data_IF_522398603200
#
_entry.id   IF_522398603200
#
_cell.length_a   1.000
_cell.length_b   1.000
_cell.length_c   1.000
_cell.angle_alpha   90.00
_cell.angle_beta   90.00
_cell.angle_gamma   90.00
#
_symmetry.space_group_name_H-M   'P 1'
#
loop_
_entity.id
_entity.type
_entity.pdbx_description
1 polymer ?
#
# COMPACT_ATOMS: atom_id res chain seq x y z
N UNK A 1 -4.88 8.75 -7.36
CA UNK A 1 -6.74 9.01 -7.07
C UNK A 1 -7.59 9.10 -8.63
N UNK A 2 -7.43 10.13 -9.34
CA UNK A 2 -8.34 10.24 -10.46
C UNK A 2 -7.70 9.36 -11.49
N UNK A 3 -6.40 8.02 -11.67
CA UNK A 3 -6.50 6.98 -12.03
C UNK A 3 -7.17 5.79 -11.75
N UNK A 4 -7.54 5.59 -10.88
CA UNK A 4 -8.37 4.70 -10.49
C UNK A 4 -9.66 4.76 -10.89
N UNK A 5 -10.22 6.29 -10.43
CA UNK A 5 -12.03 6.56 -11.06
C UNK A 5 -11.98 6.32 -12.77
N UNK A 6 -11.05 6.56 -13.61
CA UNK A 6 -10.65 6.61 -14.75
C UNK A 6 -10.46 5.28 -14.99
N UNK A 7 -9.68 4.04 -14.32
CA UNK A 7 -9.86 2.87 -15.07
C UNK A 7 -11.23 2.24 -14.35
N UNK A 8 -11.72 2.35 -13.55
CA UNK A 8 -13.06 1.99 -13.24
C UNK A 8 -13.50 1.91 -14.20
N UNK A 9 -14.41 3.60 -14.73
CA UNK A 9 -15.13 3.63 -15.71
C UNK A 9 -14.31 2.77 -16.71
N UNK A 10 -13.84 3.38 -17.66
CA UNK A 10 -12.88 2.62 -18.39
C UNK A 10 -13.11 0.95 -18.73
N UNK A 11 -13.26 0.64 -17.54
CA UNK A 11 -13.21 -1.02 -17.13
C UNK A 11 -14.77 -1.04 -17.17
N UNK A 12 -15.94 -0.41 -16.91
CA UNK A 12 -16.96 -0.91 -16.81
C UNK A 12 -17.50 -0.47 -18.39
N UNK A 13 -17.11 0.52 -18.94
CA UNK A 13 -17.88 1.32 -19.94
C UNK A 13 -19.32 1.78 -20.42
N UNK A 14 -19.90 1.48 -20.92
CA UNK A 14 -21.61 1.74 -21.34
C UNK A 14 -22.48 0.26 -20.84
N UNK A 15 -22.09 -0.78 -20.25
CA UNK A 15 -22.49 -2.59 -20.27
C UNK A 15 -22.29 -2.83 -18.61
N UNK A 16 -23.20 -3.75 -18.55
CA UNK A 16 -23.48 -4.20 -16.74
C UNK A 16 -21.90 -5.44 -17.16
N UNK A 17 -20.68 -4.83 -16.32
CA UNK A 17 -19.69 -5.98 -16.22
C UNK A 17 -19.31 -6.23 -14.48
N UNK A 18 -19.11 -7.85 -15.10
CA UNK A 18 -18.23 -7.83 -13.55
C UNK A 18 -16.37 -7.66 -13.19
N UNK A 19 -16.73 -6.70 -12.60
CA UNK A 19 -15.45 -6.49 -11.90
C UNK A 19 -14.98 -6.87 -10.88
N UNK A 20 -13.79 -7.30 -10.91
CA UNK A 20 -12.70 -7.60 -9.88
C UNK A 20 -12.10 -6.47 -9.38
N UNK A 21 -12.39 -5.65 -8.05
CA UNK A 21 -12.09 -4.72 -7.25
C UNK A 21 -10.79 -4.54 -6.86
N UNK A 22 -10.57 -5.66 -6.14
CA UNK A 22 -9.87 -5.79 -5.71
C UNK A 22 -7.81 -5.74 -5.89
N UNK A 23 -7.33 -6.47 -7.07
CA UNK A 23 -6.40 -5.98 -7.38
C UNK A 23 -6.20 -4.63 -7.92
N UNK A 24 -7.17 -3.94 -7.81
CA UNK A 24 -7.07 -2.13 -8.55
C UNK A 24 -7.16 -1.83 -7.30
N UNK A 25 -7.64 -1.99 -6.49
CA UNK A 25 -7.62 -1.08 -4.82
C UNK A 25 -6.35 -1.36 -4.15
N UNK A 26 -5.67 -2.51 -4.60
CA UNK A 26 -4.58 -3.32 -4.23
C UNK A 26 -3.15 -2.11 -4.73
N UNK A 27 -3.72 -1.95 -5.77
CA UNK A 27 -2.38 -1.18 -6.71
C UNK A 27 -2.76 0.11 -6.30
N UNK A 28 -3.54 0.61 -6.19
CA UNK A 28 -3.87 2.55 -5.87
C UNK A 28 -3.20 2.38 -4.47
N UNK A 29 -4.05 1.68 -3.25
CA UNK A 29 -3.24 1.65 -2.14
C UNK A 29 -1.51 2.15 -1.99
N UNK A 30 -1.34 0.55 -2.99
CA UNK A 30 0.43 0.37 -2.92
C UNK A 30 1.05 2.21 -3.60
N UNK A 31 0.23 2.63 -4.59
CA UNK A 31 0.57 4.05 -5.38
C UNK A 31 0.54 4.93 -4.36
N UNK A 32 -0.27 5.62 -3.86
CA UNK A 32 -0.49 6.41 -2.17
C UNK A 32 0.48 6.24 -1.55
N UNK A 33 0.63 5.04 -0.96
CA UNK A 33 1.88 4.81 0.12
C UNK A 33 3.27 4.99 -0.34
N UNK A 34 3.49 4.98 -1.60
CA UNK A 34 4.89 4.93 -2.46
C UNK A 34 5.57 6.19 -2.14
N UNK A 35 5.16 7.37 -1.20
CA UNK A 35 6.24 8.02 -0.93
C UNK A 35 6.96 8.69 -1.77
N UNK A 36 5.73 9.22 -2.75
CA UNK A 36 6.05 10.27 -3.37
C UNK A 36 7.21 9.82 -4.90
N UNK A 37 7.47 8.62 -4.50
CA UNK A 37 8.05 7.55 -5.73
C UNK A 37 6.88 7.53 -6.76
N UNK A 38 7.22 7.30 -8.08
CA UNK A 38 6.09 7.11 -9.06
C UNK A 38 6.05 5.56 -9.06
N UNK A 39 5.50 4.90 -7.96
CA UNK A 39 5.32 3.21 -8.25
C UNK A 39 4.59 3.08 -9.34
N UNK A 40 3.69 3.91 -9.90
CA UNK A 40 2.90 3.85 -11.15
C UNK A 40 1.99 2.56 -11.84
N UNK A 41 2.02 1.79 -10.44
CA UNK A 41 1.33 0.52 -10.59
C UNK A 41 0.23 0.38 -11.06
N UNK A 42 -0.29 1.28 -11.70
CA UNK A 42 -1.78 1.27 -12.28
C UNK A 42 -1.22 1.28 -13.97
N UNK A 43 -0.16 1.34 -14.45
CA UNK A 43 0.32 1.77 -15.57
C UNK A 43 1.58 1.29 -16.29
N UNK A 44 2.82 0.72 -15.02
CA UNK A 44 3.83 0.48 -15.54
C UNK A 44 4.33 -0.74 -14.14
N UNK A 45 4.28 -1.71 -14.14
CA UNK A 45 4.98 -2.30 -12.98
C UNK A 45 6.11 -2.07 -12.39
N UNK A 46 6.13 -1.11 -11.37
CA UNK A 46 7.81 -0.90 -10.83
C UNK A 46 8.13 -1.88 -10.24
N UNK A 47 9.55 -1.68 -10.06
CA UNK A 47 10.22 -3.13 -9.73
C UNK A 47 9.88 -3.51 -8.55
N UNK A 48 9.91 -2.15 -7.42
CA UNK A 48 9.74 -2.27 -6.35
C UNK A 48 8.00 -2.73 -5.64
N UNK A 49 6.92 -2.73 -6.36
CA UNK A 49 5.60 -3.48 -6.84
C UNK A 49 5.90 -4.67 -6.96
N UNK A 50 6.39 -5.18 -8.25
CA UNK A 50 6.70 -6.48 -8.30
C UNK A 50 7.21 -7.30 -7.67
N UNK A 51 8.62 -6.95 -6.66
CA UNK A 51 9.49 -7.44 -5.66
C UNK A 51 8.88 -7.62 -4.36
N UNK A 52 7.29 -6.48 -4.26
CA UNK A 52 6.74 -6.79 -2.93
C UNK A 52 5.71 -7.89 -3.24
N UNK A 53 4.90 -7.71 -4.38
CA UNK A 53 4.33 -8.93 -4.71
C UNK A 53 4.86 -10.25 -4.42
N UNK A 54 5.86 -10.54 -5.06
CA UNK A 54 6.73 -11.72 -5.20
C UNK A 54 7.15 -12.37 -3.59
N UNK A 55 7.63 -11.08 -2.65
CA UNK A 55 7.68 -11.12 -1.23
C UNK A 55 6.56 -11.34 -0.41
N UNK A 56 5.24 -11.35 -0.85
CA UNK A 56 3.98 -11.51 -0.06
C UNK A 56 3.11 -12.45 -0.49
N UNK A 57 3.59 -13.04 -1.78
CA UNK A 57 2.47 -13.74 -2.91
C UNK A 57 3.28 -14.74 -2.37
N UNK A 58 2.82 -15.59 -1.13
CA UNK A 58 3.41 -17.45 -0.84
C UNK A 58 2.59 -18.09 -1.82
N UNK A 59 3.08 -18.73 -2.66
CA UNK A 59 2.51 -19.82 -3.79
C UNK A 59 3.36 -20.77 -3.22
N UNK A 60 3.43 -21.47 -1.94
CA UNK A 60 3.89 -22.35 -1.97
C UNK A 60 3.22 -23.69 -2.53
N UNK A 61 4.06 -25.02 -2.86
CA UNK A 61 3.58 -26.17 -2.98
C UNK A 61 3.33 -26.89 -1.94
N UNK A 62 2.55 -27.71 -1.74
CA UNK A 62 2.52 -29.03 -0.65
C UNK A 62 3.69 -28.92 0.06
N UNK A 63 4.77 -29.20 -0.89
CA UNK A 63 6.60 -29.64 -0.35
C UNK A 63 6.67 -29.01 0.57
N UNK A 64 6.91 -27.29 -0.04
CA UNK A 64 7.27 -26.52 0.46
C UNK A 64 6.60 -26.11 2.13
N UNK A 65 5.29 -25.78 1.96
CA UNK A 65 4.45 -25.95 3.35
C UNK A 65 5.01 -27.14 4.58
N UNK A 66 5.50 -28.48 4.14
CA UNK A 66 5.93 -29.10 4.94
C UNK A 66 7.26 -29.16 5.23
N UNK A 67 8.23 -28.60 4.35
CA UNK A 67 9.56 -27.71 4.70
C UNK A 67 9.48 -26.91 5.71
N UNK A 68 8.58 -25.91 5.81
CA UNK A 68 8.23 -24.55 6.26
C UNK A 68 8.15 -25.21 7.53
N UNK A 69 6.86 -26.06 7.76
CA UNK A 69 6.36 -26.55 9.08
C UNK A 69 7.82 -27.05 9.99
N UNK A 70 8.28 -28.29 8.93
CA UNK A 70 9.79 -29.16 9.96
C UNK A 70 10.46 -27.72 10.10
N UNK A 71 10.90 -26.71 9.63
CA UNK A 71 11.74 -25.83 9.89
C UNK A 71 11.40 -25.11 11.47
N UNK A 72 10.35 -25.33 12.05
CA UNK A 72 9.84 -24.95 13.40
C UNK A 72 10.85 -25.53 14.38
N UNK A 73 10.91 -26.94 13.76
CA UNK A 73 11.86 -27.94 14.58
C UNK A 73 13.11 -28.44 14.51
N UNK A 74 13.38 -27.43 13.14
CA UNK A 74 14.82 -28.09 13.05
C UNK A 74 15.49 -26.53 11.69
N UNK A 75 16.19 -25.96 12.33
CA UNK A 75 16.26 -24.57 12.32
C UNK A 75 16.98 -24.89 10.86
N UNK A 76 17.92 -25.89 10.74
CA UNK A 76 18.46 -26.19 9.24
C UNK A 76 18.41 -26.19 7.72
N UNK A 77 16.89 -26.27 8.47
CA UNK A 77 16.17 -27.04 7.04
C UNK A 77 15.78 -25.37 6.28
N UNK A 78 15.50 -24.27 7.33
CA UNK A 78 15.51 -22.71 6.68
C UNK A 78 16.54 -22.96 5.43
N UNK A 79 17.99 -23.78 5.55
CA UNK A 79 18.79 -23.11 4.81
C UNK A 79 18.81 -24.07 3.33
N UNK A 80 17.76 -24.92 2.99
CA UNK A 80 17.59 -25.51 1.46
C UNK A 80 16.75 -24.58 0.96
N UNK A 81 17.47 -24.38 -0.30
CA UNK A 81 17.03 -23.55 -1.41
C UNK A 81 15.77 -24.13 -2.18
N UNK A 82 14.88 -24.01 -1.49
CA UNK A 82 13.41 -24.28 -2.37
C UNK A 82 13.02 -23.44 -3.13
N UNK A 83 12.72 -23.58 -4.23
CA UNK A 83 12.10 -22.43 -5.28
C UNK A 83 11.42 -20.94 -4.70
N UNK A 84 10.58 -21.28 -3.16
CA UNK A 84 9.94 -20.25 -2.91
C UNK A 84 11.21 -19.26 -2.21
N UNK A 85 12.09 -19.56 -1.25
CA UNK A 85 12.99 -19.24 -0.58
C UNK A 85 13.90 -17.72 -1.49
N UNK A 86 14.38 -19.08 -2.29
CA UNK A 86 15.28 -17.99 -3.88
C UNK A 86 14.30 -16.88 -4.24
N UNK A 87 13.05 -17.60 -4.60
CA UNK A 87 12.03 -16.32 -5.30
C UNK A 87 11.87 -14.95 -4.09
N UNK A 88 11.81 -15.49 -2.79
CA UNK A 88 11.36 -14.55 -1.52
C UNK A 88 12.85 -14.11 -1.73
N UNK A 89 13.99 -14.27 -1.38
CA UNK A 89 15.49 -13.73 -1.23
C UNK A 89 16.06 -12.92 -2.79
N UNK A 90 15.19 -13.09 -3.65
CA UNK A 90 15.42 -12.19 -4.78
C UNK A 90 14.44 -11.25 -5.03
N UNK A 91 13.51 -11.38 -4.22
CA UNK A 91 12.58 -10.14 -4.03
C UNK A 91 13.03 -9.02 -2.75
N UNK A 92 14.04 -9.70 -1.56
CA UNK A 92 14.10 -8.89 -0.74
C UNK A 92 15.39 -7.84 -1.46
N UNK A 93 16.54 -8.78 -2.23
CA UNK A 93 17.09 -8.18 -2.53
C UNK A 93 16.70 -7.20 -3.33
N UNK A 94 15.88 -7.28 -4.48
CA UNK A 94 15.48 -6.23 -5.18
C UNK A 94 14.63 -4.88 -4.18
N UNK A 95 13.74 -5.17 -3.09
CA UNK A 95 13.40 -4.44 -2.02
C UNK A 95 14.77 -3.53 -1.47
N UNK A 96 15.52 -4.09 -0.89
CA UNK A 96 16.96 -3.82 -0.36
C UNK A 96 17.86 -2.64 -1.14
N UNK A 97 17.77 -2.90 -2.37
CA UNK A 97 18.27 -2.01 -3.52
C UNK A 97 18.10 -0.66 -4.22
N UNK A 98 16.48 -1.43 -4.21
CA UNK A 98 15.62 0.26 -4.35
C UNK A 98 15.44 1.18 -3.39
N UNK A 99 15.45 0.56 -2.16
CA UNK A 99 15.20 1.18 -0.80
C UNK A 99 16.56 2.00 -0.71
N UNK A 100 17.86 1.38 -0.78
CA UNK A 100 18.90 2.01 -0.87
C UNK A 100 19.51 3.14 -1.75
N UNK A 101 18.95 3.43 -3.24
CA UNK A 101 19.29 4.00 -3.55
C UNK A 101 17.90 5.19 -3.27
N UNK A 102 16.47 5.38 -2.52
CA UNK A 102 15.65 6.06 -2.90
C UNK A 102 16.53 6.55 -0.89
N UNK A 103 17.12 5.94 -0.21
CA UNK A 103 17.41 7.26 1.05
C UNK A 103 18.71 7.35 0.76
N UNK A 104 19.67 6.72 0.14
CA UNK A 104 21.20 7.49 -0.73
C UNK A 104 20.27 9.08 -1.84
N UNK A 105 19.80 8.93 -2.35
CA UNK A 105 19.22 10.25 -3.10
C UNK A 105 18.32 11.52 -2.26
N UNK A 106 18.21 11.08 -1.19
CA UNK A 106 17.03 11.45 -0.26
C UNK A 106 18.43 12.64 0.74
N UNK A 107 19.28 11.49 0.99
CA UNK A 107 20.29 12.08 1.52
C UNK A 107 21.65 13.56 1.14
N UNK A 108 21.66 12.95 -0.13
CA UNK A 108 22.56 13.67 -1.11
C UNK A 108 21.71 15.00 -1.52
N UNK A 109 20.09 15.21 -1.15
CA UNK A 109 19.79 15.92 -1.83
C UNK A 109 19.24 16.78 -0.49
N UNK A 110 19.13 16.48 0.89
CA UNK A 110 19.50 16.64 2.26
C UNK A 110 20.48 17.72 2.37
N UNK A 111 21.69 16.94 1.94
CA UNK A 111 22.95 17.36 1.94
C UNK A 111 23.36 18.76 0.92
N UNK A 112 22.67 19.02 -0.34
CA UNK A 112 22.83 20.64 -0.92
C UNK A 112 21.74 21.13 -0.81
N UNK A 113 20.89 20.65 -0.06
CA UNK A 113 20.29 21.78 0.62
C UNK A 113 18.72 22.28 -0.27
N UNK A 114 18.83 20.75 -0.68
CA UNK A 114 17.50 20.70 -2.29
C UNK A 114 16.49 20.27 -2.11
N UNK A 115 16.45 19.25 -0.83
CA UNK A 115 15.36 18.21 -0.41
C UNK A 115 14.13 19.38 -0.51
N UNK A 116 13.28 18.73 -1.04
CA UNK A 116 11.61 19.09 -1.86
C UNK A 116 11.19 17.89 -1.45
N UNK A 117 9.52 18.06 -1.25
CA UNK A 117 9.19 16.73 -0.79
C UNK A 117 8.44 16.81 0.78
N UNK A 118 7.17 16.13 1.03
CA UNK A 118 6.49 15.66 2.39
C UNK A 118 6.39 14.44 2.26
N UNK A 119 6.38 13.41 1.96
CA UNK A 119 6.54 12.35 2.15
C UNK A 119 7.20 11.45 2.90
N UNK A 120 6.92 10.21 3.46
CA UNK A 120 7.19 9.90 4.98
C UNK A 120 8.96 9.47 4.76
N UNK A 121 8.97 9.14 3.75
CA UNK A 121 10.58 8.71 3.76
C UNK A 121 11.62 10.41 3.71
N UNK A 122 11.07 11.56 3.23
CA UNK A 122 11.92 12.80 3.24
C UNK A 122 11.53 13.06 4.71
N UNK A 123 10.53 12.98 5.28
CA UNK A 123 10.20 13.17 6.70
C UNK A 123 11.20 12.53 8.15
N UNK A 124 11.90 10.91 7.43
CA UNK A 124 12.58 9.76 8.13
C UNK A 124 13.86 10.27 8.12
N UNK A 125 14.13 11.05 6.71
CA UNK A 125 15.56 11.34 6.67
C UNK A 125 15.93 12.42 7.31
N UNK A 126 14.67 13.57 6.62
CA UNK A 126 14.98 15.24 8.06
C UNK A 126 15.13 15.36 9.14
N UNK A 127 13.96 14.29 9.80
CA UNK A 127 14.35 13.97 11.17
C UNK A 127 15.54 13.57 11.57
N UNK A 128 16.14 12.09 11.05
CA UNK A 128 17.27 11.49 11.36
C UNK A 128 18.17 12.60 11.33
N UNK A 129 18.77 13.40 10.62
CA UNK A 129 19.76 14.45 10.26
C UNK A 129 19.72 15.18 11.58
N UNK A 130 18.70 15.69 11.90
CA UNK A 130 18.58 16.58 13.08
C UNK A 130 18.75 16.21 14.42
N UNK A 131 18.53 14.86 15.05
CA UNK A 131 18.80 13.73 16.21
C UNK A 131 20.07 13.97 16.29
N UNK A 132 20.52 13.92 17.64
CA UNK A 132 21.81 13.90 18.53
C UNK A 132 22.20 12.30 17.51
N UNK A 133 23.65 12.63 17.60
CA UNK A 133 24.44 11.55 16.82
C UNK A 133 24.56 9.76 17.31
N UNK A 134 23.60 9.67 19.13
CA UNK A 134 23.56 8.70 19.47
C UNK A 134 22.00 8.39 19.36
N UNK A 135 20.86 9.26 19.27
CA UNK A 135 19.78 8.84 18.62
C UNK A 135 19.23 8.72 17.29
N UNK A 136 20.71 8.92 16.40
CA UNK A 136 20.29 8.51 14.88
C UNK A 136 20.14 7.16 14.81
N UNK A 137 18.99 7.53 13.83
CA UNK A 137 19.23 5.47 12.84
C UNK A 137 19.63 5.20 11.67
N UNK A 138 20.32 4.11 11.76
CA UNK A 138 21.45 3.87 10.93
C UNK A 138 20.55 3.67 9.28
N UNK A 139 21.24 4.09 8.46
CA UNK A 139 20.57 3.72 6.87
C UNK A 139 20.58 2.79 6.60
N UNK A 140 20.68 1.27 7.30
CA UNK A 140 20.34 0.08 6.74
C UNK A 140 18.80 0.20 8.19
N UNK A 141 18.66 0.07 8.79
CA UNK A 141 17.36 0.50 10.03
C UNK A 141 16.33 1.71 8.86
N UNK A 142 16.69 2.48 8.08
CA UNK A 142 16.10 3.42 7.56
C UNK A 142 14.97 2.63 6.42
N UNK A 143 16.60 1.65 5.42
CA UNK A 143 16.04 0.80 4.35
C UNK A 143 15.27 -0.17 4.93
N UNK A 144 15.42 -0.56 6.11
CA UNK A 144 14.33 -1.42 6.82
C UNK A 144 12.66 -0.85 6.36
N UNK A 145 12.88 0.41 6.94
CA UNK A 145 11.07 0.97 7.22
C UNK A 145 10.36 1.08 6.03
N UNK A 146 10.85 1.34 4.52
CA UNK A 146 10.32 1.34 3.81
C UNK A 146 9.54 -0.02 3.46
N UNK A 147 10.07 -1.24 3.69
CA UNK A 147 9.47 -2.34 3.73
C UNK A 147 8.42 -2.54 4.42
N UNK A 148 8.53 -1.56 5.76
CA UNK A 148 7.74 -2.20 7.05
C UNK A 148 6.19 -1.07 6.35
N UNK A 149 6.45 -0.24 5.77
CA UNK A 149 5.91 0.90 6.45
C UNK A 149 4.98 0.49 4.79
N UNK A 150 5.37 0.20 3.81
CA UNK A 150 4.76 -0.62 1.77
C UNK A 150 4.14 -2.27 2.34
N UNK A 151 4.29 -2.20 3.93
CA UNK A 151 3.52 -3.43 4.07
C UNK A 151 2.42 -3.17 4.88
N UNK A 152 2.76 -2.47 6.09
CA UNK A 152 1.82 -2.34 6.78
C UNK A 152 0.31 -1.35 6.18
N UNK A 153 0.78 -0.60 5.86
CA UNK A 153 -0.31 0.43 4.90
C UNK A 153 -0.74 -0.21 3.49
N UNK A 154 -0.68 -1.32 2.97
CA UNK A 154 -1.44 -1.33 1.80
C UNK A 154 -1.73 -2.27 2.45
N UNK A 155 -1.44 -3.64 2.75
CA UNK A 155 -2.43 -4.78 2.91
C UNK A 155 -3.70 -4.43 3.70
N UNK A 156 -3.33 -3.58 4.38
CA UNK A 156 -4.76 -3.37 5.56
C UNK A 156 -5.53 -2.54 4.94
N UNK A 157 -5.08 -1.39 4.32
CA UNK A 157 -6.45 -0.26 4.40
C UNK A 157 -6.35 -0.80 2.49
N UNK A 158 -5.88 -1.63 1.80
CA UNK A 158 -6.91 -2.47 0.37
C UNK A 158 -7.60 -3.28 1.09
N UNK A 159 -7.23 -3.62 2.09
CA UNK A 159 -8.15 -5.37 2.53
C UNK A 159 -9.38 -4.57 3.04
N UNK A 160 -9.06 -3.61 3.51
CA UNK A 160 -10.71 -2.62 4.44
C UNK A 160 -11.51 -1.47 3.45
N UNK A 161 -10.95 -1.25 2.74
CA UNK A 161 -11.67 -0.72 1.21
C UNK A 161 -12.11 -1.86 0.66
N UNK A 162 -11.89 -3.09 0.33
CA UNK A 162 -12.34 -4.07 -0.41
C UNK A 162 -13.40 -4.48 0.33
N UNK A 163 -13.48 -4.48 2.05
CA UNK A 163 -14.73 -4.78 2.73
C UNK A 163 -15.22 -3.94 2.79
N UNK A 164 -15.23 -2.92 2.57
CA UNK A 164 -16.34 -1.56 2.68
C UNK A 164 -17.20 -1.68 1.37
N UNK A 165 -16.59 -1.97 0.10
CA UNK A 165 -16.89 -1.93 -1.29
C UNK A 165 -17.87 -3.01 -1.04
N UNK A 166 -17.60 -4.11 -0.89
CA UNK A 166 -18.11 -5.25 -0.12
C UNK A 166 -19.48 -5.61 0.65
N UNK A 167 -19.49 -4.94 1.43
CA UNK A 167 -20.40 -4.33 2.73
C UNK A 167 -21.85 -3.49 2.00
N UNK A 168 -21.35 -2.60 1.23
CA UNK A 168 -22.09 -1.92 0.41
C UNK A 168 -22.54 -2.01 -0.97
N UNK A 169 -22.03 -3.09 -1.06
CA UNK A 169 -22.96 -3.73 -2.53
C UNK A 169 -23.50 -5.00 -2.09
N UNK A 170 -23.62 -4.99 -0.71
CA UNK A 170 -24.83 -5.86 0.21
C UNK A 170 -25.98 -5.28 0.85
N UNK A 171 -25.53 -4.20 1.25
CA UNK A 171 -26.64 -3.29 1.62
C UNK A 171 -26.93 -1.96 0.77
N UNK A 172 -27.79 -1.78 -0.37
CA UNK A 172 -27.81 -0.72 -1.39
C UNK A 172 -28.32 0.26 -0.62
N UNK A 173 -29.69 0.56 0.23
CA UNK A 173 -30.04 1.20 1.02
C UNK A 173 -29.17 2.25 1.96
N UNK A 174 -27.55 1.46 2.37
CA UNK A 174 -26.91 1.86 2.85
C UNK A 174 -26.12 2.58 1.88
N UNK A 175 -25.40 2.42 0.98
CA UNK A 175 -24.68 2.61 -0.51
C UNK A 175 -25.70 3.78 -1.19
N UNK A 176 -26.68 3.89 -0.80
CA UNK A 176 -27.78 5.14 -1.61
C UNK A 176 -27.80 6.43 -0.25
N UNK A 177 -28.09 5.84 0.99
CA UNK A 177 -27.76 7.23 2.20
C UNK A 177 -25.85 7.86 1.79
N UNK A 178 -25.90 6.66 1.35
CA UNK A 178 -24.13 7.28 1.62
C UNK A 178 -23.79 7.91 0.33
N UNK A 179 -24.47 7.78 -0.80
CA UNK A 179 -24.22 8.95 -2.02
C UNK A 179 -25.08 9.93 -2.18
N UNK A 180 -26.01 10.02 -1.35
CA UNK A 180 -26.99 11.04 -0.88
C UNK A 180 -26.39 12.32 -0.09
N UNK A 181 -25.13 11.84 1.01
CA UNK A 181 -24.34 12.78 1.40
C UNK A 181 -23.08 13.17 0.51
N UNK A 182 -22.94 12.36 -0.11
CA UNK A 182 -21.32 12.81 -1.25
C UNK A 182 -22.26 13.79 -1.78
N UNK A 183 -23.14 13.54 -2.85
CA UNK A 183 -24.02 14.27 -4.23
C UNK A 183 -24.39 15.48 -3.36
N UNK A 184 -24.92 15.58 -1.94
CA UNK A 184 -25.31 17.10 -1.58
C UNK A 184 -23.78 17.95 -0.99
N UNK A 185 -22.63 17.03 -0.42
CA UNK A 185 -21.69 17.93 -0.33
C UNK A 185 -21.19 18.49 -1.09
N UNK A 186 -20.86 17.20 -2.34
CA UNK A 186 -19.99 17.71 -3.65
C UNK A 186 -20.75 17.50 -5.07
N UNK A 187 -21.85 18.53 -4.91
CA UNK A 187 -22.50 17.92 -6.34
C UNK A 187 -22.02 18.24 -7.79
N UNK A 188 -20.72 18.73 -7.58
CA UNK A 188 -20.18 18.50 -9.10
C UNK A 188 -19.02 17.24 -9.31
N UNK A 189 -19.20 16.51 -10.37
CA UNK A 189 -18.92 15.26 -9.87
C UNK A 189 -17.44 15.24 -10.18
N UNK A 190 -16.35 16.21 -10.59
CA UNK A 190 -14.94 16.58 -10.90
C UNK A 190 -14.55 17.31 -10.07
N UNK A 191 -15.05 17.39 -8.80
CA UNK A 191 -14.64 18.35 -7.54
C UNK A 191 -13.78 17.03 -6.85
N UNK A 192 -12.57 17.74 -6.83
CA UNK A 192 -11.61 17.12 -5.56
C UNK A 192 -11.72 17.73 -4.03
N UNK A 193 -12.50 16.94 -3.14
CA UNK A 193 -12.37 17.82 -2.13
C UNK A 193 -11.27 17.61 -1.11
N UNK A 194 -10.78 18.49 -0.31
CA UNK A 194 -9.39 18.12 0.65
C UNK A 194 -10.11 17.50 1.50
N UNK A 195 -9.18 17.01 2.40
CA UNK A 195 -8.75 16.38 3.56
C UNK A 195 -10.23 16.54 4.51
N UNK A 196 -9.87 17.89 4.67
CA UNK A 196 -11.18 18.30 5.82
C UNK A 196 -12.23 18.60 5.06
N UNK A 197 -12.54 18.52 4.44
CA UNK A 197 -13.87 18.67 3.58
C UNK A 197 -14.55 17.15 3.89
N UNK A 198 -13.59 16.01 3.90
CA UNK A 198 -14.10 15.02 3.75
C UNK A 198 -14.24 14.45 5.16
N UNK A 199 -13.37 14.76 6.10
CA UNK A 199 -13.41 14.78 7.57
C UNK A 199 -14.92 15.02 8.29
N UNK A 200 -15.53 15.87 7.72
CA UNK A 200 -16.99 16.64 7.67
C UNK A 200 -18.20 15.62 7.61
N UNK A 201 -17.97 14.75 6.62
CA UNK A 201 -18.97 13.43 5.82
C UNK A 201 -18.68 12.60 7.35
N UNK A 202 -20.09 12.93 8.48
CA UNK A 202 -20.35 11.90 9.43
C UNK A 202 -21.15 10.59 8.77
N UNK A 203 -21.58 10.68 7.96
CA UNK A 203 -22.24 9.62 7.50
C UNK A 203 -20.98 8.83 6.85
N UNK A 204 -20.22 8.62 5.91
CA UNK A 204 -19.13 8.16 5.41
C UNK A 204 -18.18 7.74 6.38
N UNK A 205 -17.59 8.39 7.51
CA UNK A 205 -17.20 8.02 8.48
C UNK A 205 -17.61 6.84 9.53
N UNK A 206 -18.91 7.12 9.96
CA UNK A 206 -19.50 6.13 10.27
C UNK A 206 -19.26 4.49 9.44
N UNK A 207 -19.57 4.85 8.36
CA UNK A 207 -19.47 3.40 7.56
C UNK A 207 -18.38 2.93 7.67
N UNK A 208 -17.43 3.91 7.39
CA UNK A 208 -15.89 3.00 7.86
C UNK A 208 -15.62 2.45 9.02
N UNK A 209 -16.08 3.38 10.06
CA UNK A 209 -15.84 2.87 11.39
C UNK A 209 -16.57 1.71 11.71
N UNK A 210 -18.15 1.56 11.19
CA UNK A 210 -18.82 0.34 10.72
C UNK A 210 -18.50 -1.16 10.74
N UNK A 211 -17.76 -0.34 9.22
CA UNK A 211 -16.95 -1.78 8.61
C UNK A 211 -15.67 -2.50 9.41
N UNK A 212 -14.75 -1.82 9.88
CA UNK A 212 -13.97 -1.63 10.67
C UNK A 212 -14.12 -2.54 12.25
N UNK A 213 -15.71 -1.88 12.76
CA UNK A 213 -16.10 -3.16 13.86
C UNK A 213 -16.37 -4.24 13.55
N UNK A 214 -17.01 -4.45 12.23
CA UNK A 214 -17.14 -5.88 12.20
C UNK A 214 -15.94 -6.42 11.51
N UNK A 215 -15.39 -5.96 10.57
CA UNK A 215 -14.01 -6.61 10.11
C UNK A 215 -13.04 -5.81 10.02
N UNK A 216 -12.54 -6.35 11.02
CA UNK A 216 -10.82 -5.73 11.30
C UNK A 216 -10.18 -6.30 10.84
N UNK A 217 -9.47 -5.53 10.00
CA UNK A 217 -7.71 -6.17 8.94
C UNK A 217 -7.03 -6.50 9.85
#
# INVERSE_FOLDING_TARGET
SHQLKEKIINQIGDKEEKITINPLISKTTLDIIGFNYEINSLNSRSELANAYEKATNINTTTLENLITLLSGYFPFVRKIPTGSNVRFMNAVKTIRKISEELVNEREDKLAEGELKGNDLLTLIVTMNAALPNDEKVSNEEIKYQIMTFLAAGHHTTSQSLSWTLYLLSKHPEIQDRLREELVQAFPDPNFQPTYDEIEHLKYLDSVVKETLRIIPP
#
